data_IF_301396878094
#
_entry.id   IF_301396878094
#
_cell.length_a   1.000
_cell.length_b   1.000
_cell.length_c   1.000
_cell.angle_alpha   90.00
_cell.angle_beta   90.00
_cell.angle_gamma   90.00
#
_symmetry.space_group_name_H-M   'P 1'
#
loop_
_entity.id
_entity.type
_entity.pdbx_description
1 polymer ?
#
# COMPACT_ATOMS: atom_id res chain seq x y z
N UNK A 1 -7.94 -11.48 13.68
CA UNK A 1 -6.78 -9.83 13.44
C UNK A 1 -7.73 -8.23 13.30
N UNK A 2 -7.29 -7.63 13.88
CA UNK A 2 -8.34 -6.23 13.77
C UNK A 2 -8.21 -5.56 12.64
N UNK A 3 -9.34 -5.29 12.08
CA UNK A 3 -9.29 -4.19 10.92
C UNK A 3 -8.60 -3.11 11.16
N UNK A 4 -7.59 -2.36 11.93
CA UNK A 4 -7.09 -1.31 12.09
C UNK A 4 -5.72 -0.90 11.60
N UNK A 5 -5.09 -1.81 11.58
CA UNK A 5 -3.24 -1.88 11.04
C UNK A 5 -3.17 -0.91 9.95
N UNK A 6 -3.51 -1.24 8.87
CA UNK A 6 -3.52 -0.34 7.42
C UNK A 6 -4.04 1.23 7.90
N UNK A 7 -4.88 1.38 8.24
CA UNK A 7 -5.29 2.69 9.11
C UNK A 7 -4.21 3.42 9.99
N UNK A 8 -3.77 2.84 10.61
CA UNK A 8 -3.08 3.61 11.54
C UNK A 8 -1.83 4.09 11.11
N UNK A 9 -1.08 3.50 9.92
CA UNK A 9 -0.03 3.00 8.92
C UNK A 9 -0.45 4.66 8.28
N UNK A 10 -1.17 5.00 7.70
CA UNK A 10 -1.46 6.40 7.36
C UNK A 10 -1.66 7.39 7.96
N UNK A 11 -2.13 7.53 9.23
CA UNK A 11 -3.07 8.08 9.94
C UNK A 11 -2.09 8.95 10.86
N UNK A 12 -0.56 8.28 10.98
CA UNK A 12 1.07 8.22 11.84
C UNK A 12 1.83 8.64 11.04
N UNK A 13 2.38 9.77 10.23
CA UNK A 13 3.27 10.50 9.35
C UNK A 13 5.04 10.67 10.14
N UNK A 14 5.23 9.64 11.64
CA UNK A 14 6.15 10.31 11.86
C UNK A 14 7.31 8.89 12.82
N UNK A 15 6.08 7.86 12.86
CA UNK A 15 6.25 7.05 13.90
C UNK A 15 6.50 5.81 13.48
N UNK A 16 6.89 5.92 12.27
CA UNK A 16 7.24 4.32 11.55
C UNK A 16 7.45 3.11 12.21
N UNK A 17 8.43 3.33 12.80
CA UNK A 17 9.47 2.21 13.25
C UNK A 17 8.96 1.75 15.02
N UNK A 18 7.91 2.63 15.03
CA UNK A 18 7.12 2.34 16.46
C UNK A 18 6.31 2.45 16.67
N UNK A 19 5.16 1.54 15.24
CA UNK A 19 4.24 0.85 15.01
C UNK A 19 4.14 -0.21 14.92
N UNK A 20 4.07 -1.31 15.56
CA UNK A 20 4.06 -2.87 15.65
C UNK A 20 3.31 -3.30 14.34
N UNK A 21 1.89 -2.77 14.15
CA UNK A 21 0.95 -3.01 12.96
C UNK A 21 1.64 -2.44 11.83
N UNK A 22 2.77 -1.58 11.52
CA UNK A 22 3.02 -0.95 10.28
C UNK A 22 4.02 -2.13 10.49
N UNK A 23 5.00 -2.82 10.67
CA UNK A 23 6.12 -3.92 10.69
C UNK A 23 5.39 -4.79 10.11
N UNK A 24 4.27 -5.18 10.42
CA UNK A 24 3.70 -6.49 10.73
C UNK A 24 2.79 -6.42 9.10
N UNK A 25 2.22 -5.52 8.41
CA UNK A 25 1.87 -5.24 7.04
C UNK A 25 2.41 -4.75 6.27
N UNK A 26 3.56 -4.45 6.15
CA UNK A 26 4.82 -4.11 5.72
C UNK A 26 5.47 -6.28 5.36
N UNK A 27 5.55 -6.69 6.70
CA UNK A 27 6.09 -8.09 6.53
C UNK A 27 5.14 -9.05 6.04
N UNK A 28 3.89 -9.36 6.00
CA UNK A 28 2.56 -9.41 5.83
C UNK A 28 2.70 -9.70 4.25
N UNK A 29 3.01 -8.51 3.90
CA UNK A 29 2.79 -7.71 2.09
C UNK A 29 4.71 -8.83 1.03
N UNK A 30 5.30 -8.69 1.71
CA UNK A 30 6.20 -8.69 1.47
C UNK A 30 6.95 -10.27 1.36
N UNK A 31 6.11 -10.77 2.42
CA UNK A 31 6.03 -12.64 3.07
C UNK A 31 5.17 -13.03 1.35
N UNK A 32 4.19 -12.23 1.59
CA UNK A 32 3.13 -13.22 0.62
C UNK A 32 3.67 -12.76 -1.03
N UNK A 33 4.52 -11.41 -0.93
CA UNK A 33 4.92 -10.93 -2.38
C UNK A 33 6.06 -12.19 -2.67
N UNK A 34 7.06 -12.64 -1.72
CA UNK A 34 8.24 -13.61 -1.84
C UNK A 34 7.80 -14.90 -2.62
N UNK A 35 6.45 -14.93 -1.85
CA UNK A 35 6.27 -16.44 -2.00
C UNK A 35 5.27 -16.60 -3.31
N UNK A 36 4.70 -15.67 -4.29
CA UNK A 36 4.68 -15.15 -5.62
C UNK A 36 5.70 -15.88 -6.08
N UNK A 37 5.69 -16.72 -7.60
CA UNK A 37 6.44 -16.62 -8.65
C UNK A 37 6.09 -16.19 -9.87
N UNK A 38 5.16 -15.97 -10.19
CA UNK A 38 4.50 -15.46 -11.42
C UNK A 38 3.22 -14.45 -10.73
N UNK A 39 2.95 -13.61 -11.97
CA UNK A 39 1.96 -12.16 -11.66
C UNK A 39 0.94 -12.94 -11.88
N UNK A 40 0.54 -13.74 -12.05
CA UNK A 40 -1.26 -14.40 -11.92
C UNK A 40 -1.17 -14.91 -10.41
N UNK A 41 -0.29 -15.37 -9.45
CA UNK A 41 -0.21 -15.41 -8.11
C UNK A 41 -0.13 -14.33 -7.51
N UNK A 42 0.45 -13.55 -7.50
CA UNK A 42 0.52 -11.91 -7.38
C UNK A 42 -1.04 -11.23 -7.39
N UNK A 43 -1.52 -11.63 -8.57
CA UNK A 43 -3.36 -10.99 -8.87
C UNK A 43 -3.96 -11.99 -7.53
N UNK A 44 -3.74 -12.77 -7.35
CA UNK A 44 -4.35 -13.92 -6.75
C UNK A 44 -4.20 -13.66 -5.22
N UNK A 45 -3.16 -13.12 -4.83
CA UNK A 45 -2.97 -13.21 -3.42
C UNK A 45 -3.54 -11.81 -3.52
N UNK A 46 -3.45 -10.54 -4.18
CA UNK A 46 -4.19 -9.43 -3.88
C UNK A 46 -5.51 -9.49 -3.69
N UNK A 47 -6.40 -10.45 -3.85
CA UNK A 47 -7.75 -10.66 -3.31
C UNK A 47 -7.67 -11.01 -1.74
N UNK A 48 -6.73 -11.90 -1.08
CA UNK A 48 -6.98 -11.79 0.22
C UNK A 48 -6.29 -10.54 1.05
N UNK A 49 -5.58 -9.73 0.47
CA UNK A 49 -5.66 -8.27 0.31
C UNK A 49 -6.62 -7.65 0.60
N UNK A 50 -7.83 -7.68 0.23
CA UNK A 50 -9.01 -7.00 -0.07
C UNK A 50 -9.55 -6.47 1.22
N UNK A 51 -9.55 -7.37 2.18
CA UNK A 51 -10.08 -7.41 3.54
C UNK A 51 -9.75 -6.13 4.03
N UNK A 52 -8.22 -5.26 3.68
CA UNK A 52 -7.91 -4.18 4.36
C UNK A 52 -8.12 -2.35 3.59
N UNK A 53 -8.93 -2.62 2.67
CA UNK A 53 -9.46 -1.77 1.78
C UNK A 53 -10.95 -1.01 2.54
N UNK A 54 -11.90 -1.82 2.77
CA UNK A 54 -13.03 -1.29 3.33
C UNK A 54 -13.18 -0.65 4.34
N UNK A 55 -12.08 -1.04 6.16
CA UNK A 55 -11.78 0.13 7.15
C UNK A 55 -10.93 0.94 6.49
N UNK A 56 -9.96 1.11 5.67
CA UNK A 56 -9.48 2.33 4.56
C UNK A 56 -10.12 3.31 4.29
N UNK A 57 -11.22 2.70 3.61
CA UNK A 57 -12.16 3.71 2.53
C UNK A 57 -12.89 4.31 4.08
N UNK A 58 -13.31 3.70 4.91
CA UNK A 58 -14.30 4.50 5.33
C UNK A 58 -13.26 5.25 6.35
N UNK A 59 -12.19 5.22 6.82
CA UNK A 59 -11.33 6.39 7.47
C UNK A 59 -11.22 7.68 6.44
N UNK A 60 -10.79 7.22 5.56
CA UNK A 60 -10.69 8.08 4.06
C UNK A 60 -11.57 9.34 3.79
N UNK A 61 -12.99 8.15 4.11
CA UNK A 61 -14.04 8.97 3.97
C UNK A 61 -14.46 9.88 5.13
N UNK A 62 -14.20 9.95 6.50
CA UNK A 62 -14.03 10.95 7.40
C UNK A 62 -12.89 11.91 7.74
N UNK A 63 -12.56 11.85 7.01
CA UNK A 63 -10.93 12.35 7.12
C UNK A 63 -11.41 14.09 6.47
N UNK A 64 -11.41 14.74 6.64
CA UNK A 64 -12.09 16.45 6.53
C UNK A 64 -10.76 17.13 6.53
N UNK A 65 -9.93 16.56 6.77
CA UNK A 65 -8.31 17.89 7.28
C UNK A 65 -7.39 17.49 6.18
N UNK A 66 -7.61 18.20 5.08
CA UNK A 66 -6.63 18.14 4.33
C UNK A 66 -4.98 17.86 3.95
N UNK A 67 -4.54 18.24 5.64
CA UNK A 67 -3.27 18.27 5.65
C UNK A 67 -2.89 16.61 6.30
N UNK A 68 -4.16 15.83 6.85
CA UNK A 68 -4.05 14.41 7.09
C UNK A 68 -3.97 13.97 5.83
N UNK A 69 -4.99 14.11 5.03
CA UNK A 69 -5.24 13.12 3.85
C UNK A 69 -3.65 13.51 3.02
N UNK A 70 -3.30 14.34 2.94
CA UNK A 70 -1.75 14.96 2.15
C UNK A 70 -0.66 14.30 3.02
N UNK A 71 -0.71 13.79 4.61
CA UNK A 71 0.03 13.17 4.96
C UNK A 71 0.09 12.07 4.88
N UNK A 72 -1.50 11.18 4.57
CA UNK A 72 -2.09 9.76 4.57
C UNK A 72 -1.02 9.37 3.01
N UNK A 73 -0.99 10.25 1.94
CA UNK A 73 -0.54 10.07 0.27
C UNK A 73 1.37 10.38 0.78
N UNK A 74 1.43 11.05 1.41
CA UNK A 74 2.98 11.09 1.62
C UNK A 74 3.74 9.62 2.47
N UNK A 75 2.98 9.52 3.14
CA UNK A 75 3.55 7.62 4.05
C UNK A 75 3.34 6.70 2.78
N UNK A 76 2.07 6.23 2.25
CA UNK A 76 1.45 5.73 1.61
C UNK A 76 2.81 5.72 0.21
N UNK A 77 3.37 6.71 -0.31
CA UNK A 77 4.70 7.01 -0.97
C UNK A 77 6.00 6.78 -0.58
N UNK A 78 5.60 6.91 0.85
CA UNK A 78 7.38 6.93 1.30
C UNK A 78 7.26 4.98 2.08
N UNK A 79 6.28 4.30 2.21
CA UNK A 79 6.44 2.93 2.12
C UNK A 79 6.93 2.31 1.11
N UNK A 80 6.31 2.42 -0.33
CA UNK A 80 6.34 2.20 -1.54
C UNK A 80 8.13 2.38 -1.70
N UNK A 81 8.52 3.03 -1.47
CA UNK A 81 9.99 3.58 -1.86
C UNK A 81 10.91 2.82 -0.92
N UNK A 82 10.54 3.30 -0.06
CA UNK A 82 11.79 2.58 0.86
C UNK A 82 11.81 0.70 1.98
N UNK A 83 10.56 0.53 2.07
CA UNK A 83 9.82 -0.62 2.53
C UNK A 83 9.69 -2.06 1.81
N UNK A 84 9.21 -1.70 0.47
CA UNK A 84 8.92 -2.61 -0.56
C UNK A 84 9.29 -3.26 -1.67
N UNK A 85 9.62 -3.86 -1.83
CA UNK A 85 10.30 -4.74 -3.15
C UNK A 85 8.96 -4.45 -4.29
N UNK A 86 9.82 -4.58 -5.62
CA UNK A 86 8.59 -4.68 -6.88
C UNK A 86 7.64 -5.84 -6.99
N UNK A 87 7.86 -6.94 -6.38
CA UNK A 87 6.49 -7.49 -6.19
C UNK A 87 5.77 -7.03 -5.27
N UNK A 88 5.86 -6.74 -4.07
CA UNK A 88 5.03 -5.99 -3.15
C UNK A 88 4.44 -5.11 -3.44
N UNK A 89 5.20 -4.03 -4.15
CA UNK A 89 4.54 -2.81 -5.15
C UNK A 89 3.52 -3.50 -5.99
N UNK A 90 3.53 -4.52 -6.72
CA UNK A 90 2.34 -4.56 -7.31
C UNK A 90 1.45 -5.42 -7.17
N UNK A 91 1.62 -6.13 -6.22
CA UNK A 91 0.83 -7.15 -5.40
C UNK A 91 -0.41 -5.85 -4.14
N UNK A 92 0.34 -5.04 -3.74
CA UNK A 92 -0.80 -3.54 -3.35
C UNK A 92 -1.45 -2.75 -4.00
N UNK A 93 -0.81 -2.92 -5.35
CA UNK A 93 -1.38 -1.60 -6.56
C UNK A 93 -2.70 -2.80 -7.16
N UNK A 94 -2.30 -4.22 -7.38
CA UNK A 94 -3.35 -4.98 -8.06
C UNK A 94 -4.98 -4.80 -6.51
N UNK A 95 -4.30 -4.96 -5.20
CA UNK A 95 -5.33 -5.14 -4.17
C UNK A 95 -5.78 -3.54 -4.36
N UNK A 96 -5.30 -2.45 -4.70
CA UNK A 96 -5.89 -1.38 -4.58
C UNK A 96 -6.68 -1.23 -5.80
N UNK A 97 -6.61 -1.87 -7.16
CA UNK A 97 -7.37 -1.49 -8.69
C UNK A 97 -8.37 -2.46 -8.03
N UNK A 98 -8.22 -3.61 -7.36
CA UNK A 98 -9.27 -4.74 -7.22
C UNK A 98 -10.63 -4.04 -6.15
N UNK A 99 -10.25 -3.22 -5.33
CA UNK A 99 -11.21 -1.79 -4.59
C UNK A 99 -11.87 -1.09 -5.56
N UNK A 100 -12.55 -1.15 -6.68
CA UNK A 100 -12.94 -0.26 -7.13
C UNK A 100 -13.90 0.39 -6.70
N UNK A 101 -15.11 -0.40 -5.99
CA UNK A 101 -16.34 0.09 -5.32
C UNK A 101 -15.92 1.08 -4.26
N UNK A 102 -14.32 1.35 -3.75
CA UNK A 102 -14.09 2.46 -2.56
C UNK A 102 -13.89 3.23 -3.02
N UNK A 103 -14.18 4.44 -3.36
CA UNK A 103 -14.34 5.75 -3.49
C UNK A 103 -12.82 6.52 -3.46
N UNK A 104 -13.04 6.55 -2.24
CA UNK A 104 -11.88 7.08 -1.35
C UNK A 104 -10.72 6.53 -1.68
N UNK A 105 -10.50 5.37 -1.65
CA UNK A 105 -9.30 4.43 -1.61
C UNK A 105 -8.44 4.62 -3.52
N UNK A 106 -9.51 4.80 -3.90
CA UNK A 106 -9.39 5.13 -5.88
C UNK A 106 -8.78 6.01 -5.43
N UNK A 107 -8.46 7.22 -4.89
CA UNK A 107 -8.04 7.94 -5.11
C UNK A 107 -6.51 8.29 -4.70
N UNK A 108 -6.01 7.42 -4.24
CA UNK A 108 -4.64 6.46 -4.11
C UNK A 108 -3.79 6.05 -5.38
N UNK A 109 -4.69 5.74 -6.21
CA UNK A 109 -4.02 4.50 -7.18
C UNK A 109 -3.40 5.44 -8.17
N UNK A 110 -3.66 6.51 -8.50
CA UNK A 110 -3.18 7.44 -9.76
C UNK A 110 -1.86 8.21 -9.24
N UNK A 111 -1.84 8.50 -7.84
CA UNK A 111 -0.52 8.78 -7.39
C UNK A 111 0.53 7.52 -7.75
N UNK A 112 -0.08 6.22 -6.70
CA UNK A 112 0.53 5.14 -7.26
C UNK A 112 1.35 4.81 -7.98
N UNK A 113 0.45 4.75 -9.39
CA UNK A 113 1.04 4.43 -10.43
C UNK A 113 1.72 4.92 -11.38
N UNK A 114 1.67 6.07 -10.95
CA UNK A 114 2.74 6.72 -11.70
C UNK A 114 4.35 6.89 -10.68
N UNK A 115 4.12 6.60 -9.56
CA UNK A 115 5.10 6.50 -8.36
C UNK A 115 5.82 5.17 -8.72
N UNK A 116 5.61 3.83 -8.62
CA UNK A 116 5.83 2.65 -9.35
C UNK A 116 6.07 2.84 -10.35
N UNK A 117 5.71 2.69 -11.49
CA UNK A 117 6.47 3.65 -12.63
C UNK A 117 8.31 4.08 -12.33
N UNK A 118 8.00 4.92 -11.41
CA UNK A 118 9.42 5.37 -11.06
C UNK A 118 10.51 4.61 -10.27
N UNK A 119 9.61 4.14 -9.63
CA UNK A 119 10.94 2.70 -8.43
C UNK A 119 11.17 1.88 -9.81
N UNK A 120 10.42 1.27 -10.14
CA UNK A 120 10.64 0.11 -11.72
C UNK A 120 11.95 0.29 -12.37
N UNK A 121 11.46 1.85 -12.84
CA UNK A 121 12.99 2.60 -13.15
C UNK A 121 13.90 2.52 -12.81
N UNK A 122 14.07 2.69 -11.50
CA UNK A 122 15.22 3.03 -10.71
C UNK A 122 16.02 1.27 -10.28
N UNK A 123 15.46 0.48 -10.28
CA UNK A 123 15.45 -1.41 -10.58
C UNK A 123 16.37 -1.07 -11.12
N UNK A 124 15.86 -1.20 -12.39
CA UNK A 124 16.66 -1.51 -13.55
C UNK A 124 17.64 -0.76 -14.02
N UNK A 125 17.71 0.45 -13.84
CA UNK A 125 18.96 1.18 -13.37
C UNK A 125 19.86 0.41 -12.64
N UNK A 126 19.75 0.28 -11.53
CA UNK A 126 20.57 -0.23 -10.36
C UNK A 126 21.08 -1.77 -10.79
N UNK A 127 20.60 -2.24 -11.73
CA UNK A 127 20.87 -3.56 -12.26
C UNK A 127 21.98 -3.81 -13.50
N UNK A 128 21.52 -1.87 -13.93
CA UNK A 128 22.60 -2.04 -15.12
C UNK A 128 23.93 -1.57 -15.11
#
# INVERSE_FOLDING_TARGET
MDHTTFKNILSESVKRNQHEEYLHFIDELNIAAAQCKTTEELNRAADDFQKYMPPLNKKLAVTNDYEDYMNMKATLLDVFVNDLNYQSVYLLVETLKKAECYEHVQTFIQPIEYWVTVIKSKEKCAMA
#
